data_IF_453491312642
#
_entry.id   IF_453491312642
#
_cell.length_a   1.000
_cell.length_b   1.000
_cell.length_c   1.000
_cell.angle_alpha   90.00
_cell.angle_beta   90.00
_cell.angle_gamma   90.00
#
_symmetry.space_group_name_H-M   'P 1'
#
loop_
_entity.id
_entity.type
_entity.pdbx_description
1 polymer ?
#
# COMPACT_ATOMS: atom_id res chain seq x y z
N UNK A 1 -3.19 1.52 41.31
CA UNK A 1 -2.32 1.88 40.43
C UNK A 1 -0.86 0.75 40.93
N UNK A 2 -0.51 1.18 41.93
CA UNK A 2 1.36 0.78 42.70
C UNK A 2 1.26 -0.70 42.84
N UNK A 3 -0.21 -1.45 43.35
CA UNK A 3 0.10 -2.48 43.32
C UNK A 3 0.31 -3.68 41.98
N UNK A 4 -0.06 -2.97 41.01
CA UNK A 4 -0.05 -3.15 39.31
C UNK A 4 0.92 -3.15 38.77
N UNK A 5 1.48 -2.26 38.93
CA UNK A 5 3.46 -1.77 38.28
C UNK A 5 4.13 -2.68 39.52
N UNK A 6 3.90 -3.10 40.29
CA UNK A 6 4.44 -3.95 40.95
C UNK A 6 4.31 -5.17 40.68
N UNK A 7 3.53 -5.55 40.32
CA UNK A 7 3.33 -6.60 39.30
C UNK A 7 4.03 -6.78 38.15
N UNK A 8 4.16 -5.49 37.91
CA UNK A 8 4.13 -5.66 36.46
C UNK A 8 5.76 -5.40 36.13
N UNK A 9 6.63 -4.95 37.33
CA UNK A 9 7.92 -4.89 37.50
C UNK A 9 8.09 -6.42 37.88
N UNK A 10 7.19 -7.91 38.39
CA UNK A 10 8.42 -8.54 39.02
C UNK A 10 8.03 -9.54 37.81
N UNK A 11 6.83 -9.94 37.01
CA UNK A 11 6.51 -10.90 36.09
C UNK A 11 6.66 -10.06 34.92
N UNK A 12 7.38 -8.84 34.32
CA UNK A 12 7.60 -8.38 33.49
C UNK A 12 8.00 -9.48 31.90
N UNK A 13 9.30 -10.27 32.64
CA UNK A 13 10.07 -11.11 32.06
C UNK A 13 10.07 -12.15 31.98
N UNK A 14 8.54 -13.28 32.64
CA UNK A 14 8.59 -14.25 33.15
C UNK A 14 7.27 -14.55 31.73
N UNK A 15 7.89 -16.13 31.28
CA UNK A 15 6.41 -16.51 30.77
C UNK A 15 5.94 -17.96 31.58
N UNK A 16 4.47 -17.25 32.40
CA UNK A 16 3.96 -18.12 32.84
C UNK A 16 2.66 -18.07 32.32
N UNK A 17 2.06 -19.29 31.94
CA UNK A 17 0.53 -18.81 31.56
C UNK A 17 -0.25 -18.56 32.88
N UNK A 18 -0.10 -19.76 34.13
CA UNK A 18 -1.01 -19.14 35.02
C UNK A 18 -0.77 -17.85 35.48
N UNK A 19 0.30 -17.33 36.00
CA UNK A 19 0.53 -16.11 36.46
C UNK A 19 -0.01 -14.96 34.92
N UNK A 20 -0.12 -15.11 34.24
CA UNK A 20 -0.64 -14.14 33.35
C UNK A 20 -2.22 -14.45 33.58
N UNK A 21 -3.06 -15.74 33.41
CA UNK A 21 -3.99 -15.67 33.87
C UNK A 21 -4.76 -15.24 35.39
N UNK A 22 -4.07 -15.67 36.10
CA UNK A 22 -4.27 -14.89 37.46
C UNK A 22 -4.16 -13.51 37.35
N UNK A 23 -3.29 -12.24 36.45
CA UNK A 23 -3.23 -11.28 36.44
C UNK A 23 -4.46 -10.90 35.99
N UNK A 24 -5.16 -11.39 34.74
CA UNK A 24 -6.66 -11.13 34.24
C UNK A 24 -7.27 -11.25 35.38
N UNK A 25 -8.13 -12.06 35.57
CA UNK A 25 -8.89 -12.88 36.71
C UNK A 25 -8.88 -11.82 38.10
N UNK A 26 -7.65 -11.36 38.37
CA UNK A 26 -7.70 -10.34 39.80
C UNK A 26 -7.60 -9.15 39.54
N UNK A 27 -7.70 -8.74 37.86
CA UNK A 27 -7.29 -7.27 37.90
C UNK A 27 -8.14 -6.49 38.07
N UNK A 28 -7.71 -5.53 39.15
CA UNK A 28 -8.52 -4.61 40.03
C UNK A 28 -9.41 -4.06 39.20
N UNK A 29 -11.01 -4.33 39.97
CA UNK A 29 -12.18 -3.66 38.87
C UNK A 29 -12.45 -2.06 38.77
N UNK A 30 -11.82 -1.46 39.98
CA UNK A 30 -11.89 -0.06 40.17
C UNK A 30 -11.12 0.60 38.80
N UNK A 31 -10.03 -0.10 38.63
CA UNK A 31 -9.09 0.23 37.88
C UNK A 31 -9.47 -0.16 36.31
N UNK A 32 -10.37 -0.92 35.98
CA UNK A 32 -10.61 -1.46 34.69
C UNK A 32 -11.96 0.00 34.69
N UNK A 33 -12.67 -0.08 35.65
CA UNK A 33 -13.90 1.06 35.84
C UNK A 33 -12.97 2.48 35.34
N UNK A 34 -11.74 2.87 35.65
CA UNK A 34 -11.07 3.83 35.22
C UNK A 34 -11.04 3.91 33.85
N UNK A 35 -9.76 2.71 33.22
CA UNK A 35 -9.52 2.59 31.86
C UNK A 35 -10.72 2.47 31.02
N UNK A 36 -11.42 2.22 31.64
CA UNK A 36 -13.19 2.27 30.50
C UNK A 36 -13.71 3.65 30.29
N UNK A 37 -13.68 4.47 31.61
CA UNK A 37 -14.34 6.06 31.83
C UNK A 37 -13.16 7.00 30.89
N UNK A 38 -11.82 6.72 31.29
CA UNK A 38 -10.82 7.28 29.95
C UNK A 38 -11.24 6.99 28.89
N UNK A 39 -11.89 6.06 28.42
CA UNK A 39 -11.97 5.52 26.91
C UNK A 39 -13.41 6.51 26.20
N UNK A 40 -13.48 6.48 27.67
CA UNK A 40 -15.01 7.09 27.00
C UNK A 40 -15.24 8.96 26.79
N UNK A 41 -14.35 9.55 27.45
CA UNK A 41 -14.46 10.58 28.01
C UNK A 41 -13.01 11.74 27.56
N UNK A 42 -13.59 12.93 27.10
CA UNK A 42 -12.33 13.68 26.78
C UNK A 42 -11.81 14.68 27.41
N UNK A 43 -11.92 14.60 28.92
CA UNK A 43 -11.06 14.97 30.28
C UNK A 43 -9.61 15.32 30.28
N UNK A 44 -9.02 16.02 30.04
CA UNK A 44 -6.99 16.32 30.53
C UNK A 44 -7.11 16.81 31.47
N UNK A 45 -7.36 16.27 32.52
CA UNK A 45 -7.10 16.26 34.06
C UNK A 45 -6.01 15.79 34.20
N UNK A 46 -5.10 16.35 34.81
CA UNK A 46 -3.42 15.51 35.71
C UNK A 46 -3.17 14.33 35.60
N UNK A 47 -4.20 13.97 36.32
CA UNK A 47 -3.94 12.07 36.43
C UNK A 47 -3.97 10.98 35.13
N UNK A 48 -4.98 11.67 34.40
CA UNK A 48 -5.24 11.34 32.70
C UNK A 48 -4.10 10.40 31.92
N UNK A 49 -2.73 11.50 32.43
CA UNK A 49 -1.27 10.48 31.91
C UNK A 49 -0.62 9.44 32.54
N UNK A 50 -0.81 9.53 33.60
CA UNK A 50 -0.46 8.44 34.83
C UNK A 50 -1.29 6.78 34.24
N UNK A 51 -2.16 7.38 34.26
CA UNK A 51 -3.26 6.22 34.71
C UNK A 51 -3.24 5.65 32.62
N UNK A 52 -3.09 6.59 31.67
CA UNK A 52 -3.08 6.19 30.16
C UNK A 52 -1.68 5.36 29.99
N UNK A 53 -0.39 5.78 30.63
CA UNK A 53 0.86 5.00 30.73
C UNK A 53 0.52 3.90 31.51
N UNK A 54 0.13 3.88 32.46
CA UNK A 54 0.02 2.46 33.37
C UNK A 54 -1.05 1.31 32.11
N UNK A 55 -2.30 2.43 31.42
CA UNK A 55 -2.57 1.46 30.67
C UNK A 55 -2.13 0.61 29.54
N UNK A 56 -1.07 1.31 29.14
CA UNK A 56 0.12 0.94 28.25
C UNK A 56 0.94 -0.28 28.50
N UNK A 57 1.54 0.05 29.65
CA UNK A 57 2.11 -0.78 30.63
C UNK A 57 1.49 -2.22 30.86
N UNK A 58 0.03 -2.46 31.14
CA UNK A 58 -0.64 -3.46 31.12
C UNK A 58 -0.71 -4.00 30.34
N UNK A 59 -1.08 -3.62 28.30
CA UNK A 59 -1.14 -3.80 27.42
C UNK A 59 0.20 -4.51 27.06
N UNK A 60 1.00 -3.88 27.50
CA UNK A 60 2.72 -4.68 27.01
C UNK A 60 2.69 -5.75 28.05
N UNK A 61 1.98 -6.26 29.25
CA UNK A 61 2.28 -7.16 30.14
C UNK A 61 1.27 -7.66 29.81
N UNK A 62 0.03 -7.89 29.05
CA UNK A 62 -1.06 -8.96 28.72
C UNK A 62 -0.17 -9.46 27.72
N UNK A 63 -0.07 -8.74 26.59
CA UNK A 63 0.38 -9.29 25.20
C UNK A 63 2.15 -9.19 25.12
N UNK A 64 2.42 -9.84 26.16
CA UNK A 64 4.15 -10.29 25.88
C UNK A 64 4.06 -11.58 25.08
N UNK A 65 3.86 -12.22 25.64
CA UNK A 65 3.10 -13.54 24.71
C UNK A 65 1.91 -13.73 24.75
N UNK A 66 1.54 -15.01 24.21
CA UNK A 66 0.18 -15.65 23.77
C UNK A 66 -1.12 -16.38 24.70
N UNK A 67 -0.09 -16.54 25.79
CA UNK A 67 -1.25 -16.91 26.84
C UNK A 67 -2.54 -16.73 27.08
N UNK A 68 -2.83 -15.49 27.19
CA UNK A 68 -4.25 -14.99 27.23
C UNK A 68 -5.05 -14.39 26.06
N UNK A 69 -4.34 -14.57 24.54
CA UNK A 69 -5.12 -13.97 23.48
C UNK A 69 -6.52 -13.97 23.40
N UNK A 70 -7.29 -15.61 24.01
CA UNK A 70 -8.37 -15.91 23.60
C UNK A 70 -9.59 -15.45 25.05
N UNK A 71 -9.17 -15.00 26.10
CA UNK A 71 -9.26 -14.63 27.21
C UNK A 71 -10.54 -13.12 27.12
N UNK A 72 -11.50 -13.41 27.50
CA UNK A 72 -12.17 -12.61 27.26
C UNK A 72 -12.03 -11.03 28.07
N UNK A 73 -11.82 -10.58 28.68
CA UNK A 73 -11.29 -9.25 29.29
C UNK A 73 -9.53 -9.08 28.43
N UNK A 74 -9.11 -9.67 28.08
CA UNK A 74 -7.69 -9.12 27.29
C UNK A 74 -8.56 -8.53 26.39
N UNK A 75 -9.91 -8.91 25.30
CA UNK A 75 -10.29 -7.85 24.28
C UNK A 75 -10.67 -6.56 24.92
N UNK A 76 -11.51 -6.46 26.33
CA UNK A 76 -11.82 -5.32 26.68
C UNK A 76 -10.40 -4.16 26.82
N UNK A 77 -8.98 -4.78 26.89
CA UNK A 77 -7.48 -3.92 27.27
C UNK A 77 -7.77 -3.71 25.55
N UNK A 78 -7.82 -4.64 24.53
CA UNK A 78 -7.67 -3.94 23.15
C UNK A 78 -8.32 -2.77 22.86
N UNK A 79 -9.86 -2.86 23.47
CA UNK A 79 -10.64 -1.85 22.92
C UNK A 79 -10.48 -0.19 23.80
N UNK A 80 -10.09 -0.37 25.10
CA UNK A 80 -9.28 0.41 25.77
C UNK A 80 -7.87 1.17 25.29
N UNK A 81 -7.17 0.52 24.41
CA UNK A 81 -5.71 0.17 24.14
C UNK A 81 -6.26 1.45 22.63
N UNK A 82 -7.07 0.94 21.87
CA UNK A 82 -7.52 1.53 20.58
C UNK A 82 -8.37 2.73 20.41
N UNK A 83 -8.81 3.26 21.71
CA UNK A 83 -9.63 3.87 21.90
C UNK A 83 -9.08 5.30 22.59
N UNK A 84 -8.15 4.81 23.30
CA UNK A 84 -6.81 5.92 23.73
C UNK A 84 -6.04 6.69 22.91
N UNK A 85 -5.27 5.68 21.84
CA UNK A 85 -4.62 6.18 21.09
C UNK A 85 -5.06 6.85 20.00
N UNK A 86 -6.77 7.10 20.04
CA UNK A 86 -7.06 8.13 18.91
C UNK A 86 -7.40 9.47 19.64
N UNK A 87 -7.20 9.34 20.65
CA UNK A 87 -6.76 10.88 21.12
C UNK A 87 -5.24 11.70 21.29
N UNK A 88 -5.02 12.92 20.25
CA UNK A 88 -4.12 13.51 19.87
C UNK A 88 -2.93 13.65 20.35
N UNK A 89 -3.20 13.64 21.79
CA UNK A 89 -1.96 14.44 22.68
C UNK A 89 -0.51 13.35 23.31
N UNK A 90 0.39 13.25 21.87
CA UNK A 90 1.45 12.56 22.39
C UNK A 90 2.00 12.82 23.12
N UNK A 91 2.18 11.00 23.52
CA UNK A 91 2.99 10.92 25.01
C UNK A 91 4.57 11.12 24.89
N UNK A 92 5.38 11.95 25.11
CA UNK A 92 6.80 12.35 24.62
C UNK A 92 8.16 10.83 25.42
N UNK A 93 7.75 10.62 26.12
CA UNK A 93 8.70 9.88 26.85
C UNK A 93 8.40 7.64 27.24
N UNK A 94 7.18 8.18 26.55
CA UNK A 94 7.03 6.34 26.36
C UNK A 94 7.93 5.14 25.60
N UNK A 95 8.64 4.44 26.57
CA UNK A 95 9.17 3.50 25.83
C UNK A 95 8.17 2.41 24.42
N UNK A 96 8.71 2.65 23.55
CA UNK A 96 7.90 2.17 22.56
C UNK A 96 7.72 0.65 22.35
N UNK A 97 9.40 0.10 22.14
CA UNK A 97 9.92 -1.20 21.17
C UNK A 97 9.07 -2.26 22.37
N UNK A 98 8.86 -2.51 23.72
CA UNK A 98 8.06 -3.40 23.89
C UNK A 98 7.12 -3.54 24.11
N UNK A 99 6.17 -2.29 23.72
CA UNK A 99 4.83 -2.09 22.88
C UNK A 99 4.68 -2.38 21.95
N UNK A 100 5.37 -2.63 20.78
CA UNK A 100 5.12 -2.44 19.72
C UNK A 100 5.77 -4.42 19.55
N UNK A 101 6.55 -4.73 20.12
CA UNK A 101 6.33 -6.23 20.28
C UNK A 101 5.22 -7.22 20.49
N UNK A 102 4.30 -6.51 21.93
CA UNK A 102 3.17 -6.68 22.19
C UNK A 102 1.91 -6.63 21.41
N UNK A 103 1.97 -5.66 20.62
CA UNK A 103 1.04 -5.44 19.51
C UNK A 103 1.61 -6.73 18.47
N UNK A 104 2.63 -6.76 18.07
CA UNK A 104 2.84 -7.94 17.25
C UNK A 104 2.12 -8.87 17.60
N UNK A 105 2.33 -9.35 19.00
CA UNK A 105 1.96 -10.87 19.64
C UNK A 105 0.22 -10.48 19.67
N UNK A 106 -0.40 -9.19 19.87
CA UNK A 106 -2.06 -9.51 19.91
C UNK A 106 -2.13 -8.96 18.58
N UNK A 107 -1.72 -8.83 17.54
CA UNK A 107 -2.44 -9.03 16.24
C UNK A 107 -2.23 -10.14 15.37
N UNK A 108 -1.41 -11.22 16.12
CA UNK A 108 -1.37 -13.11 15.99
C UNK A 108 -3.25 -13.74 15.78
N UNK A 109 -3.82 -12.88 16.66
CA UNK A 109 -5.27 -13.12 16.83
C UNK A 109 -6.10 -12.48 16.26
N UNK A 110 -6.31 -13.30 15.07
CA UNK A 110 -7.45 -12.61 13.95
C UNK A 110 -8.52 -11.22 14.29
N UNK A 111 -8.89 -11.75 15.34
CA UNK A 111 -10.35 -10.62 15.82
C UNK A 111 -9.95 -9.83 16.36
N UNK A 112 -8.29 -9.37 16.97
CA UNK A 112 -7.80 -8.49 17.34
C UNK A 112 -7.42 -7.14 16.03
N UNK A 113 -6.40 -8.26 14.96
CA UNK A 113 -6.21 -7.81 14.28
C UNK A 113 -7.27 -7.10 12.88
N UNK A 114 -8.71 -7.38 13.06
CA UNK A 114 -9.61 -6.87 12.48
C UNK A 114 -10.16 -5.59 13.12
N UNK A 115 -9.90 -5.77 14.43
CA UNK A 115 -10.37 -4.63 14.76
C UNK A 115 -8.91 -3.33 14.88
N UNK A 116 -8.04 -3.61 14.82
CA UNK A 116 -7.08 -2.79 14.85
C UNK A 116 -7.38 -2.30 13.14
N UNK A 117 -7.56 -3.06 12.26
CA UNK A 117 -7.90 -2.43 10.83
C UNK A 117 -9.13 -1.21 10.65
N UNK A 118 -10.23 -1.98 11.35
CA UNK A 118 -11.09 -1.36 11.84
C UNK A 118 -11.33 -0.02 12.61
N UNK A 119 -10.68 0.51 13.14
CA UNK A 119 -10.34 1.65 14.03
C UNK A 119 -9.08 2.16 13.30
N UNK A 120 -8.28 1.91 12.09
CA UNK A 120 -7.01 2.75 11.77
C UNK A 120 -6.15 3.10 12.76
N UNK A 121 -5.61 1.95 13.21
CA UNK A 121 -4.92 1.88 14.88
C UNK A 121 -3.76 2.39 13.81
N UNK A 122 -3.03 1.51 13.37
CA UNK A 122 -1.39 2.25 12.62
C UNK A 122 -1.53 3.17 12.41
N UNK A 123 -2.25 4.15 11.76
CA UNK A 123 -2.14 5.80 11.22
C UNK A 123 -1.95 6.74 13.00
N UNK A 124 -3.01 5.87 13.75
CA UNK A 124 -3.25 6.43 15.20
C UNK A 124 -2.25 6.74 16.00
N UNK A 125 -1.47 5.62 15.75
CA UNK A 125 -0.12 5.01 16.71
C UNK A 125 0.68 5.33 16.17
N UNK A 126 0.67 5.85 15.00
CA UNK A 126 1.97 6.51 13.99
C UNK A 126 2.15 8.07 14.81
N UNK A 127 0.77 8.52 14.77
CA UNK A 127 1.09 10.03 15.26
C UNK A 127 0.84 10.37 16.33
N UNK A 128 0.39 9.15 17.08
CA UNK A 128 0.72 9.68 18.81
C UNK A 128 1.82 9.19 19.38
N UNK A 129 2.87 8.06 18.86
CA UNK A 129 4.04 8.52 19.04
C UNK A 129 5.21 8.41 18.11
N UNK A 130 4.92 9.48 17.38
CA UNK A 130 5.84 9.94 15.90
C UNK A 130 7.31 10.52 16.56
N UNK A 131 7.50 11.32 17.52
CA UNK A 131 8.26 11.68 18.49
C UNK A 131 9.24 10.49 18.68
N UNK A 132 8.59 9.74 19.58
CA UNK A 132 9.34 8.33 20.26
C UNK A 132 9.85 7.51 19.11
N UNK A 133 9.17 7.24 17.60
CA UNK A 133 9.14 6.14 16.79
C UNK A 133 10.88 5.88 16.06
N UNK A 134 11.71 7.12 16.33
CA UNK A 134 12.62 7.39 15.20
C UNK A 134 13.52 6.23 14.71
N UNK A 135 14.00 5.65 16.12
CA UNK A 135 14.56 4.18 16.09
C UNK A 135 13.69 2.72 15.68
N UNK A 136 12.39 2.95 15.70
CA UNK A 136 11.79 1.86 15.39
C UNK A 136 10.70 1.59 14.33
N UNK A 137 10.76 2.66 13.46
CA UNK A 137 10.29 3.45 12.59
C UNK A 137 10.21 1.79 11.51
N UNK A 138 10.95 1.47 11.12
CA UNK A 138 11.14 0.50 10.22
C UNK A 138 10.02 -1.32 10.54
N UNK A 139 10.55 -1.00 12.27
CA UNK A 139 10.02 -2.18 12.62
C UNK A 139 8.29 -2.08 12.68
N UNK A 140 7.71 -1.22 13.10
CA UNK A 140 6.65 -0.22 12.91
C UNK A 140 6.37 -0.78 11.64
N UNK A 141 6.59 -0.06 10.81
CA UNK A 141 6.38 -0.35 9.05
C UNK A 141 6.09 -2.19 8.66
N UNK A 142 7.01 -2.74 9.22
CA UNK A 142 6.33 -4.00 9.40
C UNK A 142 5.50 -4.88 9.96
N UNK A 143 5.26 -4.65 11.35
CA UNK A 143 4.22 -4.58 11.78
C UNK A 143 2.63 -4.18 10.73
N UNK A 144 2.75 -3.07 10.76
CA UNK A 144 1.90 -1.81 9.89
C UNK A 144 1.56 -3.21 8.32
N UNK A 145 2.21 -3.54 8.12
CA UNK A 145 2.04 -4.73 6.68
C UNK A 145 1.47 -5.87 6.80
N UNK A 146 1.87 -6.26 7.85
CA UNK A 146 1.61 -7.60 8.97
C UNK A 146 0.08 -7.64 9.31
N UNK A 147 -0.64 -6.41 9.95
CA UNK A 147 -1.55 -5.97 10.00
C UNK A 147 -2.57 -5.65 8.83
N UNK A 148 -2.22 -5.18 8.10
CA UNK A 148 -2.76 -5.22 6.79
C UNK A 148 -2.87 -6.62 5.90
N UNK A 149 -2.01 -7.42 6.00
CA UNK A 149 -2.15 -8.79 5.50
C UNK A 149 -2.85 -9.70 5.83
N UNK A 150 -4.28 -8.92 5.76
CA UNK A 150 -5.78 -9.73 6.18
C UNK A 150 -6.24 -10.84 5.06
N UNK A 151 -6.24 -11.98 5.57
CA UNK A 151 -6.75 -13.16 4.44
C UNK A 151 -8.28 -12.66 3.60
N UNK A 152 -8.13 -13.00 2.75
CA UNK A 152 -10.01 -12.75 1.57
C UNK A 152 -10.86 -13.38 2.38
N UNK A 153 -10.92 -14.63 2.96
CA UNK A 153 -12.12 -14.59 4.07
C UNK A 153 -12.50 -13.98 5.16
N UNK A 154 -11.72 -13.29 5.71
CA UNK A 154 -12.15 -11.92 6.73
C UNK A 154 -12.59 -10.85 6.39
N UNK A 155 -12.21 -10.67 4.97
CA UNK A 155 -13.09 -9.26 4.41
C UNK A 155 -14.92 -8.96 4.81
N UNK A 156 -15.26 -9.89 5.23
CA UNK A 156 -16.70 -9.71 5.48
C UNK A 156 -16.78 -8.77 7.17
N UNK A 157 -15.78 -9.26 7.79
CA UNK A 157 -15.86 -8.42 9.22
C UNK A 157 -14.93 -7.10 9.28
N UNK A 158 -14.76 -6.63 8.20
CA UNK A 158 -14.65 -5.04 7.90
C UNK A 158 -15.67 -4.13 7.74
N UNK A 159 -15.60 -3.51 8.27
CA UNK A 159 -16.80 -2.10 8.75
C UNK A 159 -16.18 -1.12 7.50
N UNK A 160 -17.11 -1.38 6.11
CA UNK A 160 -16.66 -0.08 5.17
C UNK A 160 -16.87 1.39 5.47
N UNK A 161 -17.70 1.72 6.38
CA UNK A 161 -17.96 3.39 6.86
C UNK A 161 -16.75 3.51 7.80
N UNK A 162 -15.96 2.43 8.80
CA UNK A 162 -15.04 2.98 9.36
C UNK A 162 -13.71 3.11 8.49
N UNK A 163 -13.26 1.97 7.31
CA UNK A 163 -12.13 1.63 6.49
C UNK A 163 -12.28 3.06 5.72
N UNK A 164 -13.59 3.84 5.66
CA UNK A 164 -13.48 5.09 4.44
C UNK A 164 -13.11 6.09 5.38
N UNK A 165 -13.76 6.13 6.64
CA UNK A 165 -13.35 7.30 7.39
C UNK A 165 -11.95 7.05 7.85
N UNK A 166 -11.46 6.18 8.04
CA UNK A 166 -9.65 5.78 8.24
C UNK A 166 -8.90 6.18 6.85
N UNK A 167 -9.16 6.17 6.11
CA UNK A 167 -9.03 6.27 4.87
C UNK A 167 -8.38 8.20 4.51
N UNK A 168 -9.89 8.99 5.16
CA UNK A 168 -9.99 10.41 5.28
C UNK A 168 -9.24 11.25 6.04
N UNK A 169 -9.00 10.18 6.97
CA UNK A 169 -8.17 10.87 7.93
C UNK A 169 -6.62 10.79 7.47
N UNK A 170 -6.34 9.41 6.92
CA UNK A 170 -4.84 9.58 6.53
C UNK A 170 -4.63 10.58 5.52
N UNK A 171 -5.50 10.78 4.59
CA UNK A 171 -5.79 12.00 3.31
C UNK A 171 -5.51 12.91 3.98
N UNK A 172 -6.47 13.37 4.49
CA UNK A 172 -6.39 15.26 5.21
C UNK A 172 -4.78 15.19 5.80
N UNK A 173 -4.79 14.21 6.39
CA UNK A 173 -3.07 14.34 7.67
C UNK A 173 -2.38 14.61 6.37
N UNK A 174 -1.82 13.63 5.21
CA UNK A 174 -1.06 13.91 4.62
C UNK A 174 -0.81 15.42 3.73
N UNK A 175 -2.12 15.58 3.46
CA UNK A 175 -2.32 17.25 2.66
C UNK A 175 -2.12 18.19 3.87
N UNK A 176 -2.23 18.00 4.88
CA UNK A 176 -1.91 19.00 5.98
C UNK A 176 -0.17 19.11 6.30
N UNK A 177 0.18 17.72 6.46
CA UNK A 177 2.04 17.48 6.54
C UNK A 177 2.72 17.44 5.64
N UNK A 178 2.30 16.98 4.44
CA UNK A 178 3.49 16.58 3.17
C UNK A 178 3.93 15.02 3.92
N UNK A 179 3.89 14.22 5.14
CA UNK A 179 4.09 13.48 5.99
C UNK A 179 4.71 12.34 5.05
N UNK A 180 5.76 11.62 4.95
CA UNK A 180 5.96 10.54 3.89
C UNK A 180 5.66 9.31 4.45
N UNK A 181 6.06 9.32 5.94
CA UNK A 181 5.70 7.72 6.31
C UNK A 181 3.63 7.89 6.64
N UNK A 182 3.34 8.70 6.62
CA UNK A 182 1.98 8.98 6.73
C UNK A 182 1.53 8.08 4.96
N UNK A 183 1.89 8.63 3.54
CA UNK A 183 1.87 8.19 2.50
C UNK A 183 2.16 6.80 2.34
N UNK A 184 3.08 6.15 3.48
CA UNK A 184 3.45 4.79 3.48
C UNK A 184 2.54 3.85 4.09
N UNK A 185 1.81 4.35 5.04
CA UNK A 185 0.91 3.94 5.89
C UNK A 185 -0.45 3.67 5.06
N UNK A 186 -0.62 5.09 4.45
CA UNK A 186 -1.90 4.71 3.20
C UNK A 186 -1.81 3.98 2.19
N UNK A 187 -0.44 3.85 1.66
CA UNK A 187 -0.16 2.71 0.38
C UNK A 187 -0.20 1.07 0.99
N UNK A 188 -0.20 0.82 2.42
CA UNK A 188 -0.28 -0.30 3.11
C UNK A 188 -2.17 -0.68 2.90
N UNK A 189 -2.33 0.69 3.27
CA UNK A 189 -3.86 0.39 3.38
C UNK A 189 -4.39 0.29 2.29
N UNK A 190 -4.08 0.97 0.76
CA UNK A 190 -4.47 0.20 -0.75
C UNK A 190 -4.21 -0.81 -1.03
N UNK A 191 -3.61 -1.31 -0.73
CA UNK A 191 -2.51 -2.37 -1.03
C UNK A 191 -3.63 -3.35 -0.32
N UNK A 192 -4.30 -2.98 0.78
CA UNK A 192 -5.31 -4.37 1.72
C UNK A 192 -6.54 -4.28 1.03
N UNK A 193 -6.79 -2.82 0.42
CA UNK A 193 -7.82 -3.28 0.09
C UNK A 193 -8.07 -3.53 -1.47
N UNK A 194 -6.93 -3.05 -2.40
CA UNK A 194 -6.88 -3.85 -3.46
C UNK A 194 -6.73 -5.60 -3.51
N UNK A 195 -6.13 -6.31 -2.64
CA UNK A 195 -6.30 -7.70 -2.64
C UNK A 195 -7.81 -7.73 -2.23
N UNK A 196 -8.53 -7.59 -1.35
CA UNK A 196 -9.55 -7.54 -0.88
C UNK A 196 -10.85 -7.07 -1.79
N UNK A 197 -10.56 -6.41 -2.53
CA UNK A 197 -11.40 -6.09 -4.14
C UNK A 197 -12.31 -5.10 -3.60
N UNK A 198 -12.09 -4.68 -2.47
CA UNK A 198 -12.66 -3.56 -1.93
C UNK A 198 -13.06 -2.11 -2.50
N UNK A 199 -11.37 -1.42 -3.02
CA UNK A 199 -11.55 0.00 -4.13
C UNK A 199 -12.48 -0.54 -4.80
N UNK A 200 -13.01 -1.39 -5.55
CA UNK A 200 -14.08 -0.95 -6.67
C UNK A 200 -14.95 -0.29 -5.85
N UNK A 201 -15.75 -0.97 -4.45
CA UNK A 201 -17.40 -1.00 -4.02
C UNK A 201 -16.85 0.13 -3.16
N UNK A 202 -15.58 0.95 -2.92
CA UNK A 202 -16.00 2.24 -2.08
C UNK A 202 -15.91 3.71 -3.42
N UNK A 203 -16.60 4.33 -2.85
CA UNK A 203 -16.67 6.03 -3.44
C UNK A 203 -15.82 6.57 -2.91
N UNK A 204 -14.50 7.09 -3.35
CA UNK A 204 -13.40 7.83 -3.27
C UNK A 204 -13.37 8.70 -4.24
N UNK A 205 -12.88 10.34 -3.91
CA UNK A 205 -12.09 10.83 -4.60
C UNK A 205 -10.61 10.39 -4.86
N UNK A 206 -10.16 10.40 -5.72
CA UNK A 206 -9.03 9.89 -6.21
C UNK A 206 -8.09 11.03 -6.45
N UNK A 207 -8.61 12.41 -6.53
CA UNK A 207 -7.62 13.04 -6.46
C UNK A 207 -6.33 13.34 -5.69
N UNK A 208 -6.96 13.25 -4.52
CA UNK A 208 -5.43 13.20 -2.95
C UNK A 208 -4.77 12.18 -3.17
N UNK A 209 -5.26 10.71 -3.69
CA UNK A 209 -4.30 10.04 -4.14
C UNK A 209 -3.50 9.77 -5.29
N UNK A 210 -3.86 10.49 -6.63
CA UNK A 210 -2.85 10.95 -7.03
C UNK A 210 -1.66 11.62 -7.11
N UNK A 211 -2.58 13.02 -6.28
CA UNK A 211 -1.64 14.38 -5.88
C UNK A 211 0.04 13.62 -4.56
N UNK A 212 -0.72 12.44 -3.95
CA UNK A 212 0.26 10.97 -3.10
C UNK A 212 1.06 10.45 -3.90
N UNK A 213 0.40 9.55 -4.81
CA UNK A 213 1.06 9.27 -6.25
C UNK A 213 2.31 9.96 -6.53
N UNK A 214 1.93 10.96 -7.17
CA UNK A 214 3.34 12.09 -7.58
C UNK A 214 4.12 11.98 -6.83
N UNK A 215 3.49 12.38 -5.02
CA UNK A 215 5.09 12.60 -4.28
C UNK A 215 5.90 11.62 -4.16
N UNK A 216 5.07 9.91 -4.26
CA UNK A 216 6.13 8.73 -3.80
C UNK A 216 6.48 8.61 -5.22
N UNK A 217 5.68 8.79 -6.43
CA UNK A 217 6.79 8.66 -7.51
C UNK A 217 8.32 9.38 -7.26
N UNK A 218 7.99 10.75 -7.35
CA UNK A 218 9.20 11.52 -7.52
C UNK A 218 10.01 11.37 -6.68
N UNK A 219 9.39 11.08 -5.11
CA UNK A 219 11.24 10.60 -4.16
C UNK A 219 11.51 9.19 -4.36
N UNK A 220 10.93 7.99 -4.66
CA UNK A 220 11.03 7.41 -6.00
C UNK A 220 12.32 7.06 -6.53
N UNK A 221 11.91 7.87 -7.74
CA UNK A 221 12.34 8.61 -9.02
C UNK A 221 14.39 9.35 -8.27
N UNK A 222 14.24 10.08 -7.58
CA UNK A 222 14.94 11.15 -7.12
C UNK A 222 16.10 9.97 -6.27
N UNK A 223 15.08 9.02 -4.93
CA UNK A 223 16.23 8.54 -4.55
C UNK A 223 16.50 6.91 -4.55
N UNK A 224 16.27 6.85 -5.68
CA UNK A 224 16.05 5.60 -6.16
C UNK A 224 15.84 4.02 -4.81
N UNK A 225 15.02 4.50 -4.21
CA UNK A 225 14.08 3.62 -3.41
C UNK A 225 13.21 2.46 -3.46
N UNK A 226 12.92 2.11 -2.66
CA UNK A 226 12.81 0.21 -3.07
C UNK A 226 10.97 0.50 -3.93
N UNK A 227 11.78 -0.07 -5.07
CA UNK A 227 10.77 -0.66 -6.07
C UNK A 227 9.21 -0.90 -5.74
N UNK A 228 9.53 -1.39 -4.53
CA UNK A 228 8.20 -2.43 -4.26
C UNK A 228 6.75 -1.23 -4.20
N UNK A 229 7.07 -0.35 -3.90
CA UNK A 229 6.40 0.60 -3.97
C UNK A 229 5.80 1.04 -5.01
N UNK A 230 6.45 1.24 -6.01
CA UNK A 230 6.05 1.66 -7.72
C UNK A 230 4.96 0.89 -7.94
N UNK A 231 5.29 -0.49 -7.86
CA UNK A 231 4.90 -1.94 -8.29
C UNK A 231 3.01 -2.03 -7.57
N UNK A 232 3.22 -1.31 -6.46
CA UNK A 232 1.84 -1.34 -5.38
C UNK A 232 0.76 -0.20 -6.28
N UNK A 233 1.62 1.02 -6.32
CA UNK A 233 0.90 2.09 -6.91
C UNK A 233 0.33 1.60 -8.37
N UNK A 234 1.17 1.03 -9.10
CA UNK A 234 0.48 0.40 -10.44
C UNK A 234 -0.46 -0.17 -10.34
N UNK A 235 -0.02 -1.24 -9.51
CA UNK A 235 -1.92 -2.37 -9.39
C UNK A 235 -2.83 -1.66 -8.24
N UNK A 236 -2.46 -0.80 -7.77
CA UNK A 236 -4.05 -0.03 -7.38
C UNK A 236 -4.57 0.93 -8.60
N UNK A 237 -3.71 1.86 -8.92
CA UNK A 237 -4.21 2.39 -10.71
C UNK A 237 -5.22 1.64 -11.17
N UNK A 238 -4.13 0.51 -11.67
CA UNK A 238 -5.05 -0.79 -12.38
C UNK A 238 -6.14 -1.05 -11.88
N UNK A 239 -6.19 -1.02 -10.52
CA UNK A 239 -7.42 -1.68 -10.13
C UNK A 239 -9.04 0.00 -10.40
N UNK A 240 -8.16 0.56 -9.62
CA UNK A 240 -9.03 2.01 -9.42
C UNK A 240 -9.48 2.08 -11.46
N UNK A 241 -8.91 2.16 -12.42
CA UNK A 241 -9.46 2.12 -13.84
C UNK A 241 -9.83 1.32 -14.42
N UNK A 242 -10.29 0.02 -14.00
CA UNK A 242 -10.89 -0.93 -14.42
C UNK A 242 -11.96 -1.49 -13.37
N UNK A 243 -12.28 -0.13 -12.23
CA UNK A 243 -13.05 -0.46 -11.63
C UNK A 243 -14.46 0.34 -12.38
N UNK A 244 -15.45 -0.91 -12.51
CA UNK A 244 -16.92 -0.32 -13.15
C UNK A 244 -17.74 0.31 -12.25
N UNK A 245 -17.18 0.98 -10.92
CA UNK A 245 -17.94 1.65 -10.62
C UNK A 245 -17.00 3.25 -10.18
N UNK A 246 -15.84 2.87 -10.69
CA UNK A 246 -14.80 4.46 -10.65
C UNK A 246 -14.99 4.89 -11.38
N UNK A 247 -15.14 6.39 -10.83
CA UNK A 247 -15.20 7.86 -11.49
C UNK A 247 -13.73 8.59 -12.03
N UNK A 248 -12.40 7.55 -11.62
CA UNK A 248 -11.59 8.43 -12.01
C UNK A 248 -11.71 8.27 -13.73
N UNK A 249 -11.33 9.24 -14.08
CA UNK A 249 -10.93 9.75 -15.75
C UNK A 249 -9.67 10.15 -16.14
N UNK A 250 -8.97 9.58 -17.35
CA UNK A 250 -7.36 10.45 -17.36
C UNK A 250 -7.87 11.89 -18.24
N UNK A 251 -8.26 12.61 -17.82
CA UNK A 251 -9.28 13.99 -18.08
C UNK A 251 -7.83 14.98 -18.33
N UNK A 252 -6.49 14.83 -17.92
CA UNK A 252 -5.67 16.13 -17.86
C UNK A 252 -4.44 15.36 -18.00
N UNK A 253 -3.29 16.01 -18.80
CA UNK A 253 -2.13 15.43 -19.27
C UNK A 253 -1.29 14.91 -17.74
N UNK A 254 -0.98 16.65 -16.44
CA UNK A 254 -1.07 15.74 -15.43
C UNK A 254 -1.00 14.18 -15.38
N UNK A 255 -2.58 13.80 -15.17
CA UNK A 255 -3.24 12.43 -14.80
C UNK A 255 -1.95 11.43 -15.58
N UNK A 256 -2.35 11.84 -17.26
CA UNK A 256 -1.69 10.98 -18.04
C UNK A 256 -0.12 10.35 -17.84
N UNK A 257 0.59 11.42 -17.74
CA UNK A 257 2.03 11.64 -17.30
C UNK A 257 2.89 10.68 -16.03
N UNK A 258 1.96 11.21 -15.03
CA UNK A 258 2.40 10.48 -13.81
C UNK A 258 1.70 8.94 -13.85
N UNK A 259 0.56 8.63 -14.08
CA UNK A 259 0.05 7.19 -14.58
C UNK A 259 1.34 6.07 -15.20
N UNK A 260 1.41 7.07 -16.42
CA UNK A 260 2.28 6.45 -17.82
C UNK A 260 3.62 6.20 -16.92
N UNK A 261 4.34 6.87 -15.93
CA UNK A 261 5.67 6.72 -15.80
C UNK A 261 5.31 5.66 -15.02
N UNK A 262 4.30 5.44 -13.82
CA UNK A 262 4.43 4.10 -12.74
C UNK A 262 3.90 2.82 -13.66
N UNK A 263 3.47 3.03 -14.56
CA UNK A 263 2.99 1.58 -15.85
C UNK A 263 4.23 1.67 -16.29
N UNK A 264 5.00 2.74 -16.99
CA UNK A 264 6.40 2.06 -17.78
C UNK A 264 7.36 1.10 -16.51
N UNK A 265 7.41 1.58 -15.36
CA UNK A 265 8.32 0.70 -14.73
C UNK A 265 8.09 -0.14 -14.04
N UNK A 266 6.53 -0.81 -13.52
CA UNK A 266 5.95 -1.59 -14.00
C UNK A 266 6.35 -2.74 -14.96
N UNK A 267 6.15 -2.15 -15.62
CA UNK A 267 6.29 -3.33 -17.28
C UNK A 267 7.68 -3.36 -17.54
N UNK A 268 8.83 -2.76 -17.21
CA UNK A 268 9.86 -2.42 -17.27
C UNK A 268 10.68 -3.74 -16.66
N UNK A 269 10.38 -3.85 -15.34
CA UNK A 269 10.56 -4.39 -14.23
C UNK A 269 10.05 -6.17 -14.90
N UNK A 270 8.69 -6.11 -15.18
CA UNK A 270 8.51 -7.48 -15.37
C UNK A 270 8.69 -8.34 -16.83
N UNK A 271 9.21 -7.20 -17.77
CA UNK A 271 9.86 -7.38 -18.23
C UNK A 271 11.22 -8.11 -18.61
N UNK A 272 11.91 -7.50 -17.71
CA UNK A 272 13.54 -8.03 -17.40
C UNK A 272 13.31 -9.31 -16.63
N UNK A 273 12.24 -9.28 -15.68
CA UNK A 273 12.02 -10.71 -14.73
C UNK A 273 11.82 -11.83 -15.66
N UNK A 274 11.13 -11.33 -17.27
CA UNK A 274 10.54 -12.38 -17.89
C UNK A 274 12.03 -12.86 -18.91
N UNK A 275 12.87 -11.89 -19.21
CA UNK A 275 13.98 -11.79 -20.33
C UNK A 275 15.08 -12.63 -19.15
N UNK A 276 15.21 -12.90 -17.94
CA UNK A 276 15.52 -13.81 -17.13
C UNK A 276 15.40 -14.84 -16.89
N UNK A 277 13.97 -15.43 -17.17
CA UNK A 277 13.66 -16.51 -16.96
C UNK A 277 13.24 -17.24 -18.11
N UNK A 278 14.11 -16.89 -19.33
CA UNK A 278 13.17 -17.28 -20.61
C UNK A 278 11.68 -17.78 -20.42
N UNK A 279 11.10 -16.81 -19.94
CA UNK A 279 9.16 -17.14 -19.38
C UNK A 279 8.62 -16.12 -20.95
N UNK A 280 7.32 -16.39 -20.80
CA UNK A 280 6.42 -15.63 -21.92
C UNK A 280 6.03 -14.25 -21.34
N UNK A 281 6.09 -13.19 -21.95
CA UNK A 281 5.31 -11.95 -21.46
C UNK A 281 4.19 -12.34 -21.96
N UNK A 282 2.83 -12.69 -21.37
CA UNK A 282 1.70 -12.49 -21.21
C UNK A 282 0.86 -11.80 -20.92
N UNK A 283 0.32 -11.06 -22.11
CA UNK A 283 -0.39 -9.82 -22.16
C UNK A 283 -1.88 -9.73 -21.48
N UNK A 284 -1.98 -9.50 -20.49
CA UNK A 284 -3.26 -9.87 -19.46
C UNK A 284 -3.99 -8.56 -20.62
N UNK A 285 -5.48 -8.23 -19.66
CA UNK A 285 -6.35 -6.97 -19.50
C UNK A 285 -5.53 -6.08 -18.78
N UNK A 286 -5.11 -6.38 -17.84
CA UNK A 286 -4.26 -5.44 -17.32
C UNK A 286 -2.71 -4.69 -18.06
N UNK A 287 -2.08 -5.97 -18.22
CA UNK A 287 -1.00 -5.23 -19.04
C UNK A 287 -1.55 -3.89 -20.62
N UNK A 288 -2.69 -4.41 -21.25
CA UNK A 288 -3.47 -4.29 -22.14
C UNK A 288 -3.47 -2.29 -21.59
N UNK A 289 -4.06 -2.18 -20.98
CA UNK A 289 -4.62 -0.86 -20.16
C UNK A 289 -3.15 0.04 -20.12
N UNK A 290 -2.37 -0.41 -19.70
CA UNK A 290 -1.16 0.34 -18.78
C UNK A 290 -0.66 0.49 -20.37
N UNK A 291 -0.63 -0.60 -21.62
CA UNK A 291 -0.32 -0.19 -22.70
C UNK A 291 -0.78 1.09 -23.14
N UNK A 292 -2.00 0.99 -23.28
CA UNK A 292 -2.79 1.99 -23.73
C UNK A 292 -2.43 3.45 -23.07
N UNK A 293 -2.45 3.40 -21.61
CA UNK A 293 -2.50 4.57 -21.28
C UNK A 293 -0.55 5.33 -21.61
N UNK A 294 0.05 4.63 -21.42
CA UNK A 294 1.52 5.15 -22.13
C UNK A 294 1.42 5.55 -23.55
N UNK A 295 0.86 4.25 -24.62
CA UNK A 295 0.63 4.62 -25.92
C UNK A 295 -0.29 6.30 -26.00
N UNK A 296 -0.74 6.37 -25.11
CA UNK A 296 -1.64 7.89 -25.27
C UNK A 296 -0.90 8.83 -24.82
N UNK A 297 0.17 8.66 -23.76
CA UNK A 297 1.88 9.54 -23.25
C UNK A 297 2.57 9.80 -24.48
N UNK A 298 2.44 8.80 -25.00
CA UNK A 298 3.06 8.72 -26.90
C UNK A 298 2.68 10.11 -27.50
N UNK A 299 1.43 9.90 -27.67
CA UNK A 299 0.72 10.24 -28.56
C UNK A 299 0.12 12.03 -28.27
N UNK A 300 0.53 12.61 -26.79
CA UNK A 300 0.39 13.59 -26.20
C UNK A 300 1.79 14.01 -25.92
N UNK A 301 3.07 13.04 -25.85
CA UNK A 301 4.82 13.69 -25.74
C UNK A 301 4.79 15.30 -26.38
N UNK A 302 4.44 15.29 -27.51
CA UNK A 302 4.73 16.86 -28.43
C UNK A 302 4.46 18.03 -27.73
N UNK A 303 3.40 17.62 -26.49
CA UNK A 303 3.00 19.04 -26.45
C UNK A 303 2.88 18.97 -24.63
N UNK A 304 3.64 18.08 -23.74
CA UNK A 304 4.35 17.26 -22.96
C UNK A 304 5.00 18.91 -22.34
N UNK A 305 4.81 19.53 -21.39
CA UNK A 305 6.00 20.37 -20.80
C UNK A 305 7.00 19.42 -20.90
N UNK A 306 8.23 19.65 -21.19
CA UNK A 306 9.35 18.44 -20.97
C UNK A 306 10.47 19.05 -19.66
N UNK A 307 10.36 20.33 -20.07
CA UNK A 307 11.20 20.62 -18.33
C UNK A 307 10.63 20.01 -17.48
N UNK A 308 9.07 20.57 -17.29
CA UNK A 308 8.64 20.38 -15.96
C UNK A 308 8.29 18.79 -15.79
N UNK A 309 8.55 18.01 -16.80
CA UNK A 309 8.35 16.48 -16.66
C UNK A 309 9.54 15.47 -17.33
N UNK A 310 10.72 16.10 -17.27
CA UNK A 310 11.73 15.30 -17.54
C UNK A 310 11.78 14.27 -17.59
N UNK A 311 11.90 13.33 -16.08
CA UNK A 311 11.66 11.94 -16.12
C UNK A 311 11.06 11.24 -17.10
N UNK A 312 9.74 11.87 -17.66
CA UNK A 312 9.31 10.60 -18.39
C UNK A 312 10.15 10.33 -19.52
N UNK A 313 10.20 10.79 -20.21
CA UNK A 313 11.29 10.39 -21.52
C UNK A 313 12.38 9.46 -21.17
N UNK A 314 13.06 9.84 -19.76
CA UNK A 314 13.89 8.52 -18.97
C UNK A 314 13.23 7.73 -18.98
N UNK A 315 12.43 7.28 -18.60
CA UNK A 315 11.36 6.20 -18.33
C UNK A 315 10.83 5.54 -19.12
N UNK A 316 9.81 6.19 -19.88
CA UNK A 316 9.92 5.79 -21.61
C UNK A 316 10.88 5.14 -22.30
N UNK A 317 11.98 5.50 -22.45
CA UNK A 317 12.93 4.88 -23.36
C UNK A 317 13.74 4.00 -22.36
N UNK A 318 13.68 3.76 -20.97
CA UNK A 318 14.02 2.44 -20.48
C UNK A 318 13.24 1.14 -20.55
N UNK A 319 12.15 1.58 -21.16
CA UNK A 319 11.14 0.04 -21.50
C UNK A 319 10.86 0.10 -22.46
N UNK A 320 11.20 1.14 -23.50
CA UNK A 320 11.64 0.98 -24.80
C UNK A 320 13.07 0.09 -25.34
N UNK A 321 14.20 0.27 -24.37
CA UNK A 321 15.28 -0.74 -24.43
C UNK A 321 14.93 -2.04 -23.67
N UNK A 322 14.34 -1.79 -22.84
CA UNK A 322 14.01 -3.28 -22.61
C UNK A 322 12.84 -4.04 -23.11
N UNK A 323 11.86 -3.66 -24.07
CA UNK A 323 11.36 -4.08 -24.47
C UNK A 323 12.30 -4.52 -25.92
N UNK A 324 13.11 -4.13 -26.35
CA UNK A 324 14.51 -3.86 -27.88
C UNK A 324 15.42 -5.46 -27.08
N UNK A 325 15.19 -5.38 -25.58
CA UNK A 325 16.20 -6.48 -25.13
C UNK A 325 14.92 -7.74 -25.19
N UNK A 326 13.83 -7.67 -25.03
CA UNK A 326 12.64 -8.52 -24.93
C UNK A 326 12.30 -9.55 -26.05
N UNK A 327 12.53 -8.15 -27.55
CA UNK A 327 12.36 -8.42 -28.75
C UNK A 327 13.22 -9.43 -29.58
N UNK A 328 14.66 -8.88 -29.22
CA UNK A 328 15.74 -9.74 -29.95
C UNK A 328 15.50 -11.33 -29.25
N UNK A 329 15.44 -11.73 -27.84
CA UNK A 329 15.54 -12.75 -27.24
C UNK A 329 14.31 -13.60 -27.42
N UNK A 330 13.04 -12.88 -28.20
CA UNK A 330 11.88 -13.89 -27.86
C UNK A 330 11.32 -14.04 -29.32
N UNK A 331 10.55 -15.45 -29.80
CA UNK A 331 9.50 -15.77 -30.89
C UNK A 331 8.09 -15.28 -30.70
N UNK A 332 7.66 -14.18 -31.59
CA UNK A 332 6.32 -13.75 -31.56
C UNK A 332 5.27 -14.61 -31.87
N UNK A 333 5.37 -15.68 -32.66
CA UNK A 333 4.78 -16.72 -32.92
C UNK A 333 3.89 -17.90 -32.33
N UNK A 334 4.26 -17.81 -30.93
CA UNK A 334 3.34 -17.86 -29.70
C UNK A 334 2.64 -17.14 -28.74
N UNK A 335 2.07 -15.44 -29.34
CA UNK A 335 1.65 -14.89 -29.05
C UNK A 335 -0.03 -14.50 -29.45
N UNK A 336 -0.77 -14.33 -28.61
CA UNK A 336 -2.20 -14.17 -29.34
C UNK A 336 -2.18 -13.01 -30.59
N UNK A 337 -2.55 -13.03 -31.71
CA UNK A 337 -2.67 -11.74 -32.74
C UNK A 337 -3.14 -10.12 -31.97
N UNK A 338 -3.81 -10.40 -31.32
CA UNK A 338 -4.74 -8.58 -30.64
C UNK A 338 -3.35 -8.33 -29.45
N UNK A 339 -3.39 -9.26 -28.70
CA UNK A 339 -1.87 -8.76 -28.06
C UNK A 339 -0.75 -8.55 -28.70
N UNK A 340 -0.20 -9.20 -29.50
CA UNK A 340 0.89 -8.66 -30.39
C UNK A 340 0.20 -7.41 -30.78
N UNK A 341 -0.52 -7.10 -31.42
CA UNK A 341 -0.83 -5.95 -31.86
C UNK A 341 -1.03 -4.39 -31.20
N UNK A 342 -1.77 -4.71 -30.03
CA UNK A 342 -1.39 -3.91 -29.05
C UNK A 342 -0.01 -3.69 -28.38
N UNK A 343 1.11 -4.74 -28.20
CA UNK A 343 2.75 -4.54 -28.05
C UNK A 343 3.38 -3.94 -29.25
N UNK A 344 2.76 -4.36 -30.58
CA UNK A 344 3.36 -3.19 -31.85
C UNK A 344 2.89 -2.03 -31.43
N UNK A 345 1.76 -1.82 -31.70
CA UNK A 345 1.64 -0.31 -31.97
C UNK A 345 2.08 0.71 -30.66
N UNK A 346 2.19 0.26 -29.59
CA UNK A 346 3.01 0.66 -28.27
C UNK A 346 4.47 1.13 -28.63
N UNK A 347 4.71 0.35 -29.13
CA UNK A 347 6.06 0.13 -29.89
C UNK A 347 6.85 0.78 -30.88
N UNK A 348 5.91 0.98 -32.39
CA UNK A 348 6.07 2.08 -33.33
C UNK A 348 5.90 3.20 -32.86
N UNK A 349 4.86 3.14 -32.08
CA UNK A 349 4.96 4.95 -31.19
C UNK A 349 5.96 5.33 -30.52
N UNK A 350 6.61 4.69 -29.74
CA UNK A 350 7.87 4.55 -28.66
C UNK A 350 8.70 4.91 -29.56
N UNK A 351 9.24 4.33 -30.82
CA UNK A 351 10.43 4.30 -31.84
C UNK A 351 10.10 5.76 -32.52
N UNK A 352 8.70 6.14 -33.01
CA UNK A 352 8.64 7.55 -33.54
C UNK A 352 9.13 8.57 -32.71
N UNK A 353 8.45 8.52 -31.58
CA UNK A 353 8.55 9.72 -30.58
C UNK A 353 9.68 9.78 -29.79
N UNK A 354 10.46 8.74 -29.64
CA UNK A 354 12.28 8.83 -28.63
C UNK A 354 13.00 8.80 -29.92
N UNK A 355 12.75 9.00 -31.11
CA UNK A 355 13.91 8.83 -32.11
C UNK A 355 14.80 7.58 -32.03
N UNK A 356 14.22 6.33 -31.88
CA UNK A 356 15.10 5.20 -31.93
C UNK A 356 15.56 5.11 -33.55
N UNK A 357 16.50 5.68 -34.07
CA UNK A 357 16.69 5.47 -35.43
C UNK A 357 17.18 4.00 -36.27
N UNK A 358 17.51 3.40 -35.11
CA UNK A 358 17.94 2.09 -36.00
C UNK A 358 16.97 1.06 -35.73
N UNK A 359 15.93 0.86 -35.33
CA UNK A 359 14.70 -0.45 -35.21
C UNK A 359 14.34 -1.41 -35.80
N UNK A 360 14.10 -0.77 -37.11
CA UNK A 360 12.88 -1.03 -38.51
C UNK A 360 13.94 -1.72 -39.25
N UNK A 361 15.26 -0.89 -39.51
CA UNK A 361 16.43 -2.05 -39.76
C UNK A 361 17.05 -2.87 -39.79
N UNK A 362 16.64 -3.11 -38.37
CA UNK A 362 17.92 -4.07 -37.79
C UNK A 362 16.81 -5.32 -37.38
N UNK A 363 15.66 -5.17 -37.18
CA UNK A 363 14.62 -6.28 -37.33
C UNK A 363 13.76 -7.08 -38.24
N UNK A 364 14.24 -7.61 -38.97
CA UNK A 364 13.18 -8.33 -40.17
C UNK A 364 12.19 -9.44 -39.46
N UNK A 365 11.83 -9.56 -37.73
CA UNK A 365 10.59 -9.92 -37.11
C UNK A 365 9.72 -8.79 -37.22
N UNK A 366 10.13 -7.27 -37.41
CA UNK A 366 8.72 -6.56 -37.74
C UNK A 366 8.18 -6.64 -38.87
N UNK A 367 9.22 -6.98 -39.84
CA UNK A 367 8.59 -6.52 -41.22
C UNK A 367 7.88 -8.45 -42.04
N UNK A 368 8.16 -8.80 -41.13
CA UNK A 368 7.16 -10.58 -41.21
C UNK A 368 6.09 -10.34 -40.47
N UNK A 369 5.77 -9.24 -39.25
CA UNK A 369 5.02 -9.01 -38.16
C UNK A 369 3.92 -8.05 -39.19
N UNK A 370 4.24 -7.29 -39.57
CA UNK A 370 3.91 -6.42 -40.53
C UNK A 370 3.04 -7.11 -41.71
N UNK A 371 3.74 -7.90 -42.37
CA UNK A 371 3.19 -8.65 -43.53
C UNK A 371 2.08 -9.38 -42.97
N UNK A 372 2.35 -10.42 -41.88
CA UNK A 372 0.77 -11.33 -41.66
C UNK A 372 -0.32 -10.00 -41.14
N UNK A 373 0.05 -9.00 -40.45
CA UNK A 373 -0.79 -7.70 -40.12
C UNK A 373 -1.66 -7.90 -41.51
N UNK A 374 -1.02 -7.38 -42.87
CA UNK A 374 -1.49 -6.82 -44.34
C UNK A 374 -2.46 -8.13 -44.93
N UNK A 375 -1.73 -9.87 -44.64
CA UNK A 375 -2.58 -10.81 -44.95
C UNK A 375 -3.89 -10.97 -44.39
N UNK A 376 -3.34 -10.71 -43.08
CA UNK A 376 -5.31 -10.96 -42.08
C UNK A 376 -6.12 -10.11 -42.47
N UNK A 377 -5.73 -9.06 -42.62
CA UNK A 377 -7.03 -7.79 -42.92
C UNK A 377 -7.11 -8.17 -44.57
N UNK A 378 -6.70 -9.20 -45.13
CA UNK A 378 -6.74 -9.43 -46.99
C UNK A 378 -8.01 -9.96 -46.81
N UNK A 379 -7.81 -11.34 -45.83
CA UNK A 379 -8.89 -12.50 -45.66
C UNK A 379 -9.83 -11.67 -45.06
N UNK A 380 -10.03 -11.07 -44.28
CA UNK A 380 -11.39 -10.45 -43.79
C UNK A 380 -12.19 -9.64 -44.15
N UNK A 381 -12.15 -9.35 -45.73
CA UNK A 381 -12.40 -8.45 -46.38
C UNK A 381 -13.71 -9.27 -47.53
N UNK A 382 -13.61 -10.41 -46.99
CA UNK A 382 -14.46 -11.58 -48.15
C UNK A 382 -15.33 -12.27 -47.54
N UNK A 383 -16.26 -11.40 -47.04
CA UNK A 383 -17.91 -11.76 -46.32
C UNK A 383 -19.03 -11.07 -46.89
#
# INVERSE_FOLDING_TARGET
MEAVRNFIFHYSNQNDSKVDKLFLDYFPNDLHEEFQTMSRNETNDAGYQGTEILLLEVFTLIFRNTNVLTESKSKSFVSFFLKIIKKREAIPDFYTDPLIDSISICVSHDPYKIMFINENWMFNFYYHFIKSMNKSARRFLTICKNIYDIDHSKSCYLYHKRLRKGLKEILTKFYDTSDYDCAKILLIVFKMLNRLGLIVEMKFDYQPLLDITNSLFLRHYYKIEESSTIINLSKIWTCILNGSKSKFQIDTLDKLIILSAIFAIDLTRKLQEVSHTSGNFGVTRNKKLKFYVIYFSFVAFPIIDHEKYWFLSDVLSELSSTFQEYYENISFINIPLDDQTVIFRYYLKSCSTLKIEDFLEKHQNISRFLYMLLEDTSRGITY
#
